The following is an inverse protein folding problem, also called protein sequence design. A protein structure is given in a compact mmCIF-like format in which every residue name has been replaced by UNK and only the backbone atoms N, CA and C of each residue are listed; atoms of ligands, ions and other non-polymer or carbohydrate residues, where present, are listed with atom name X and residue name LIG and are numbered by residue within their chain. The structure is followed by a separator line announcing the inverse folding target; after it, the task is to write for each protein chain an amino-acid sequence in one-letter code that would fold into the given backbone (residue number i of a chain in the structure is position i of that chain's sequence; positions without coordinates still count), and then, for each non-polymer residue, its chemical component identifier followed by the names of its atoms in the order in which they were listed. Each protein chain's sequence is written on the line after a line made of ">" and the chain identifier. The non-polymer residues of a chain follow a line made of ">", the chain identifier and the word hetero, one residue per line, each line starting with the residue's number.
data_IF_089629693690
#
_entry.id   IF_089629693690
#
_cell.length_a   1.000
_cell.length_b   1.000
_cell.length_c   1.000
_cell.angle_alpha   90.00
_cell.angle_beta   90.00
_cell.angle_gamma   90.00
#
_symmetry.space_group_name_H-M   'P 1'
#
loop_
_entity.id
_entity.type
_entity.pdbx_description
1 polymer ?
#
# COMPACT_ATOMS: atom_id res chain seq x y z
N UNK A 1 1.04 -10.77 4.27
CA UNK A 1 1.71 -10.71 3.10
C UNK A 1 1.67 -9.77 1.68
N UNK A 2 1.12 -9.75 1.45
CA UNK A 2 0.98 -8.72 -0.37
C UNK A 2 1.46 -7.17 0.21
N UNK A 3 1.20 -6.81 1.77
CA UNK A 3 1.66 -5.75 1.82
C UNK A 3 3.40 -5.31 2.52
N UNK A 4 3.95 -6.46 3.04
CA UNK A 4 5.33 -6.49 2.86
C UNK A 4 6.46 -7.27 1.86
N UNK A 5 4.84 -7.32 0.47
CA UNK A 5 5.86 -7.82 -0.50
C UNK A 5 6.16 -6.26 -1.28
N UNK A 6 4.72 -5.57 -1.18
CA UNK A 6 4.78 -3.95 -1.81
C UNK A 6 5.69 -3.28 -0.64
N UNK A 7 5.91 -3.43 0.07
CA UNK A 7 7.12 -2.36 0.93
C UNK A 7 8.55 -2.87 0.18
N UNK A 8 8.46 -3.93 0.06
CA UNK A 8 9.63 -4.26 -0.76
C UNK A 8 9.95 -3.82 -2.29
N UNK A 9 8.93 -4.08 -3.02
CA UNK A 9 8.52 -3.06 -4.02
C UNK A 9 8.74 -1.66 -4.68
N UNK A 10 7.86 -1.17 -3.70
CA UNK A 10 8.04 0.07 -3.10
C UNK A 10 9.74 0.86 -2.61
N UNK A 11 10.16 0.02 -2.57
CA UNK A 11 11.95 -0.11 -1.83
C UNK A 11 12.89 -0.19 -3.04
N UNK A 12 12.75 -1.04 -3.85
CA UNK A 12 13.36 -1.55 -5.24
C UNK A 12 13.34 -0.37 -6.11
N UNK A 13 12.15 0.08 -6.14
CA UNK A 13 11.71 1.31 -7.18
C UNK A 13 12.59 2.91 -6.61
N UNK A 14 12.20 2.77 -5.31
CA UNK A 14 12.67 4.05 -4.79
C UNK A 14 14.33 3.94 -5.02
N UNK A 15 14.97 3.01 -4.50
CA UNK A 15 16.22 3.21 -4.36
C UNK A 15 16.71 2.28 -5.72
N UNK A 16 15.83 2.42 -7.06
CA UNK A 16 16.38 1.87 -8.04
C UNK A 16 17.51 2.85 -8.65
N UNK A 17 17.85 2.82 -10.01
CA UNK A 17 18.84 4.17 -10.99
C UNK A 17 18.50 5.15 -10.53
N UNK A 18 17.44 5.58 -10.52
CA UNK A 18 17.00 7.10 -9.83
C UNK A 18 16.32 7.09 -8.69
N UNK A 19 16.88 7.27 -7.35
CA UNK A 19 16.17 7.58 -6.29
C UNK A 19 14.90 8.29 -6.53
N UNK A 20 14.15 8.05 -5.66
CA UNK A 20 12.56 8.65 -5.76
C UNK A 20 11.12 7.95 -5.70
N UNK A 21 10.58 8.71 -6.31
CA UNK A 21 9.10 7.95 -6.64
C UNK A 21 8.06 8.28 -5.46
N UNK A 22 8.34 8.22 -4.69
CA UNK A 22 7.73 8.82 -3.20
C UNK A 22 8.46 10.03 -2.20
N UNK A 23 7.49 11.22 -2.05
CA UNK A 23 8.00 12.47 -1.31
C UNK A 23 7.47 11.83 -0.07
N UNK A 24 8.29 12.06 1.09
CA UNK A 24 7.90 11.78 2.43
C UNK A 24 7.74 12.97 3.43
N UNK A 25 7.83 14.36 2.43
CA UNK A 25 7.73 15.64 2.85
C UNK A 25 8.49 15.57 4.39
N UNK A 26 9.97 15.19 4.03
CA UNK A 26 10.97 15.23 5.21
C UNK A 26 12.11 15.41 4.50
N UNK A 27 13.19 15.91 5.02
CA UNK A 27 14.17 16.32 4.60
C UNK A 27 16.50 15.09 5.15
N UNK A 28 15.22 14.08 5.51
CA UNK A 28 16.22 12.64 6.09
C UNK A 28 15.53 11.98 5.11
N UNK A 29 16.78 11.43 4.68
CA UNK A 29 17.29 9.42 3.69
C UNK A 29 15.63 8.88 4.62
N UNK A 30 14.49 8.57 3.79
CA UNK A 30 13.37 7.66 4.18
C UNK A 30 13.99 6.12 4.83
N UNK A 31 13.58 5.62 5.45
CA UNK A 31 13.68 4.04 6.34
C UNK A 31 12.65 3.30 5.92
N UNK A 32 13.19 2.20 5.63
CA UNK A 32 12.57 0.65 5.27
C UNK A 32 10.97 1.07 6.41
N UNK A 33 10.59 1.22 7.50
CA UNK A 33 9.53 1.84 7.87
C UNK A 33 8.96 2.59 7.59
N UNK A 34 9.04 3.66 6.84
CA UNK A 34 8.48 4.77 5.85
C UNK A 34 7.95 4.57 4.53
N UNK A 35 8.43 3.61 4.11
CA UNK A 35 7.72 2.52 3.15
C UNK A 35 6.94 2.09 3.29
N UNK A 36 7.47 1.21 4.73
CA UNK A 36 6.59 0.30 5.09
C UNK A 36 5.27 0.77 5.93
N UNK A 37 5.02 1.85 6.42
CA UNK A 37 3.82 2.61 6.40
C UNK A 37 3.33 3.27 5.09
N UNK A 38 3.36 3.49 4.00
CA UNK A 38 2.70 3.84 2.70
C UNK A 38 2.22 2.39 2.04
N UNK A 39 2.84 1.35 2.38
CA UNK A 39 2.51 -0.14 1.46
C UNK A 39 1.33 -0.15 2.76
N UNK A 40 1.11 0.37 4.08
CA UNK A 40 0.55 -0.67 4.63
C UNK A 40 -1.14 0.10 4.57
N UNK A 41 -0.92 1.34 4.55
CA UNK A 41 -1.67 1.94 4.26
C UNK A 41 -2.68 2.01 2.92
N UNK A 42 -1.79 2.22 2.24
CA UNK A 42 -2.42 1.62 0.51
C UNK A 42 -3.09 -0.05 0.77
N UNK A 43 -2.46 -0.89 1.08
CA UNK A 43 -2.76 -2.15 1.90
C UNK A 43 -4.08 -1.88 2.36
N UNK A 44 -4.47 -1.28 3.46
CA UNK A 44 -5.74 -0.95 4.07
C UNK A 44 -6.92 -0.39 3.68
N UNK A 45 -6.30 0.32 2.27
CA UNK A 45 -7.20 1.21 1.65
C UNK A 45 -7.34 2.26 2.20
N UNK A 46 -6.45 2.78 2.92
CA UNK A 46 -6.31 3.92 3.52
C UNK A 46 -5.49 5.37 2.74
N UNK A 47 -5.97 6.12 2.75
CA UNK A 47 -5.34 7.54 1.95
C UNK A 47 -4.45 7.93 2.89
N UNK A 48 -3.03 7.81 2.11
CA UNK A 48 -1.89 8.53 3.04
C UNK A 48 -1.57 10.13 2.84
N UNK A 49 -2.36 11.06 3.43
CA UNK A 49 -2.07 12.24 3.39
C UNK A 49 -0.71 13.20 2.73
N UNK A 50 -0.07 12.43 3.80
CA UNK A 50 1.35 12.68 4.27
C UNK A 50 2.57 12.78 3.10
N UNK A 51 2.59 11.85 2.11
CA UNK A 51 2.88 11.28 1.22
C UNK A 51 2.80 11.46 -0.54
N UNK A 52 3.45 11.89 -1.07
CA UNK A 52 3.31 12.42 -2.56
C UNK A 52 4.07 11.13 -3.36
N UNK A 53 3.32 10.88 -4.34
CA UNK A 53 3.82 9.99 -5.37
C UNK A 53 4.06 10.85 -6.47
N UNK A 54 5.44 10.67 -6.72
CA UNK A 54 5.70 11.91 -7.83
C UNK A 54 6.54 11.24 -8.96
N UNK A 55 6.92 9.92 -9.19
CA UNK A 55 6.84 9.25 -10.37
C UNK A 55 5.69 8.33 -11.16
N UNK A 56 5.65 8.24 -12.29
CA UNK A 56 4.61 7.65 -13.16
C UNK A 56 4.63 6.09 -12.62
N UNK A 57 5.97 5.19 -12.93
CA UNK A 57 6.20 4.53 -11.97
C UNK A 57 5.96 3.89 -10.54
N UNK A 58 6.30 4.43 -9.73
CA UNK A 58 5.59 4.03 -8.90
C UNK A 58 4.25 4.26 -8.52
N UNK A 59 3.62 5.44 -9.07
CA UNK A 59 2.05 5.41 -9.30
C UNK A 59 1.23 4.07 -10.33
N UNK A 60 2.46 3.86 -10.74
CA UNK A 60 1.57 2.32 -11.38
C UNK A 60 1.88 1.33 -10.71
N UNK A 61 2.65 1.30 -9.88
CA UNK A 61 2.72 -0.03 -8.61
C UNK A 61 1.99 0.04 -7.93
N UNK A 62 1.43 1.22 -6.94
CA UNK A 62 0.55 1.58 -6.58
C UNK A 62 -1.00 1.51 -6.42
N UNK A 63 -0.87 2.05 -7.94
CA UNK A 63 -2.61 1.56 -8.78
C UNK A 63 -2.64 -0.23 -8.05
N UNK A 64 -1.46 -0.83 -8.94
CA UNK A 64 -2.07 -2.18 -8.67
C UNK A 64 -2.25 -2.90 -7.10
N UNK A 65 -1.11 -2.54 -6.57
CA UNK A 65 -1.54 -2.58 -5.00
C UNK A 65 -3.04 -2.25 -4.54
N UNK A 66 -3.24 -0.80 -4.79
CA UNK A 66 -4.86 -0.40 -4.70
C UNK A 66 -6.14 -1.73 -4.99
N UNK A 67 -5.61 -1.93 -6.14
CA UNK A 67 -6.66 -2.81 -6.76
C UNK A 67 -6.43 -4.10 -6.06
N UNK A 68 -5.55 -5.06 -5.54
CA UNK A 68 -5.41 -5.96 -4.71
C UNK A 68 -5.72 -5.91 -3.50
N UNK A 69 -5.58 -4.93 -3.00
CA UNK A 69 -5.88 -4.51 -1.51
C UNK A 69 -7.69 -4.47 -1.48
N UNK A 70 -8.15 -3.53 -2.62
CA UNK A 70 -9.64 -3.41 -2.63
C UNK A 70 -10.11 -4.91 -2.57
N UNK A 71 -9.67 -5.91 -4.05
CA UNK A 71 -10.29 -7.22 -4.00
C UNK A 71 -10.09 -7.83 -2.60
N UNK A 72 -9.49 -7.78 -1.94
CA UNK A 72 -8.32 -8.61 -0.51
C UNK A 72 -9.99 -7.72 0.21
N UNK A 73 -10.14 -7.06 1.20
CA UNK A 73 -10.41 -6.11 2.02
C UNK A 73 -12.16 -5.98 1.67
N UNK A 74 -12.54 -6.23 0.21
CA UNK A 74 -13.96 -6.43 -0.01
C UNK A 74 -14.57 -7.93 0.08
N UNK A 75 -13.37 -8.90 -0.11
CA UNK A 75 -13.47 -10.18 0.08
C UNK A 75 -13.59 -10.88 1.35
N UNK A 76 -13.11 -10.23 2.42
CA UNK A 76 -12.86 -10.41 3.46
C UNK A 76 -14.33 -9.81 3.98
N UNK A 77 -14.28 -8.52 4.00
CA UNK A 77 -15.80 -7.82 4.04
C UNK A 77 -17.32 -9.09 4.00
N UNK A 78 -17.07 -9.31 3.15
CA UNK A 78 -18.60 -10.25 2.33
C UNK A 78 -18.59 -12.00 2.70
N UNK A 79 -17.32 -12.16 2.97
CA UNK A 79 -17.03 -13.61 3.94
C UNK A 79 -17.60 -13.33 5.32
N UNK A 80 -16.92 -12.14 5.72
CA UNK A 80 -17.32 -12.06 7.27
C UNK A 80 -18.93 -11.38 7.92
N UNK A 81 -19.60 -11.19 6.53
CA UNK A 81 -21.32 -10.79 6.46
C UNK A 81 -21.76 -12.45 6.18
N UNK A 82 -21.61 -13.26 5.43
CA UNK A 82 -21.86 -14.45 5.06
C UNK A 82 -22.04 -15.48 6.44
N UNK A 83 -20.33 -15.09 6.91
CA UNK A 83 -20.67 -15.53 8.11
C UNK A 83 -21.01 -15.44 9.74
N UNK A 84 -21.44 -13.94 9.82
CA UNK A 84 -22.23 -13.66 11.34
C UNK A 84 -23.50 -13.59 10.40
N UNK A 85 -23.99 -13.62 9.23
CA UNK A 85 -25.68 -13.85 9.11
C UNK A 85 -25.95 -15.53 9.62
N UNK A 86 -25.01 -16.21 8.83
CA UNK A 86 -25.05 -17.72 9.61
C UNK A 86 -25.10 -18.00 10.95
N UNK A 87 -24.36 -17.49 11.44
CA UNK A 87 -24.41 -18.22 12.80
C UNK A 87 -25.62 -17.39 13.35
N UNK A 88 -26.23 -15.97 13.46
CA UNK A 88 -27.46 -15.50 13.38
C UNK A 88 -28.57 -15.93 13.27
N UNK A 89 -28.55 -16.97 12.43
CA UNK A 89 -29.69 -17.61 11.83
C UNK A 89 -30.26 -18.84 12.95
#
# INVERSE_FOLDING_TARGET
>A
MVHTLYTLRYATIYYGAVPGGISFNQNEPPQYTDIAYMAFSVGMTYQVSDTDITTREMRSAVLRHSLLAFLFGTGILATTINLVVSLAA
#
